data_IF_450196348468
#
_entry.id   IF_450196348468
#
_cell.length_a   1.000
_cell.length_b   1.000
_cell.length_c   1.000
_cell.angle_alpha   90.00
_cell.angle_beta   90.00
_cell.angle_gamma   90.00
#
_symmetry.space_group_name_H-M   'P 1'
#
loop_
_entity.id
_entity.type
_entity.pdbx_description
1 polymer ?
#
# COMPACT_ATOMS: atom_id res chain seq x y z
N UNK A 1 14.52 -4.34 -16.97
CA UNK A 1 14.47 -3.18 -17.54
C UNK A 1 15.20 -3.08 -19.12
N UNK A 2 14.73 -3.44 -19.93
CA UNK A 2 15.50 -4.06 -21.15
C UNK A 2 16.09 -2.73 -22.14
N UNK A 3 14.89 -1.91 -21.91
CA UNK A 3 14.81 -0.53 -23.02
C UNK A 3 15.09 0.87 -22.14
N UNK A 4 16.04 1.25 -22.99
CA UNK A 4 15.93 2.83 -22.30
C UNK A 4 15.79 3.85 -23.15
N UNK A 5 15.50 4.96 -22.85
CA UNK A 5 15.29 5.70 -20.91
C UNK A 5 13.89 4.80 -20.52
N UNK A 6 14.09 4.74 -19.10
CA UNK A 6 13.11 4.26 -18.47
C UNK A 6 12.52 4.93 -17.22
N UNK A 7 11.31 5.02 -17.10
CA UNK A 7 10.45 5.52 -16.22
C UNK A 7 10.59 4.48 -15.25
N UNK A 8 10.94 5.45 -13.86
CA UNK A 8 11.06 5.14 -12.48
C UNK A 8 9.53 5.35 -11.64
N UNK A 9 9.37 4.45 -10.52
CA UNK A 9 8.29 5.00 -9.98
C UNK A 9 7.13 3.61 -9.97
N UNK A 10 6.84 3.69 -8.93
CA UNK A 10 5.52 2.74 -8.47
C UNK A 10 4.32 3.04 -7.88
N UNK A 11 4.32 4.09 -7.57
CA UNK A 11 2.81 4.77 -6.89
C UNK A 11 2.22 5.86 -7.42
N UNK A 12 1.39 6.03 -8.50
CA UNK A 12 0.86 7.53 -8.44
C UNK A 12 -0.51 7.61 -8.34
N UNK A 13 -0.98 9.45 -8.05
CA UNK A 13 -2.28 9.48 -7.96
C UNK A 13 -2.53 10.77 -9.21
N UNK A 14 -3.70 10.49 -9.61
CA UNK A 14 -4.03 11.89 -10.58
C UNK A 14 -5.48 11.74 -11.04
N UNK A 15 -6.00 12.34 -12.02
CA UNK A 15 -7.32 11.95 -12.67
C UNK A 15 -6.89 11.16 -13.92
N UNK A 16 -8.24 10.23 -14.28
CA UNK A 16 -8.14 9.98 -15.72
C UNK A 16 -8.34 10.66 -17.00
N UNK A 17 -7.37 10.40 -17.33
CA UNK A 17 -7.35 11.19 -18.91
C UNK A 17 -7.88 10.53 -20.25
N UNK A 18 -7.88 9.32 -19.82
CA UNK A 18 -8.42 8.44 -21.07
C UNK A 18 -8.79 7.30 -21.03
N UNK A 19 -9.85 6.45 -21.65
CA UNK A 19 -10.27 5.03 -21.42
C UNK A 19 -10.12 4.30 -22.23
N UNK A 20 -9.13 2.80 -21.86
CA UNK A 20 -9.02 2.19 -22.84
C UNK A 20 -10.26 1.16 -23.24
N UNK A 21 -9.94 1.18 -23.95
CA UNK A 21 -11.53 -0.17 -24.93
C UNK A 21 -11.85 -1.11 -23.87
N UNK A 22 -13.25 -1.60 -23.88
CA UNK A 22 -13.84 -2.45 -22.64
C UNK A 22 -13.92 -2.32 -21.52
N UNK A 23 -13.26 -0.81 -21.34
CA UNK A 23 -13.39 -0.32 -19.77
C UNK A 23 -14.55 0.32 -19.35
N UNK A 24 -15.36 0.00 -18.47
CA UNK A 24 -16.54 0.38 -18.45
C UNK A 24 -17.13 0.78 -17.03
N UNK A 25 -16.00 0.51 -16.18
CA UNK A 25 -16.15 0.60 -14.42
C UNK A 25 -15.69 2.67 -14.35
N UNK A 26 -15.55 2.94 -15.52
CA UNK A 26 -14.28 4.29 -15.04
C UNK A 26 -14.35 5.42 -16.05
N UNK A 27 -14.83 6.70 -15.36
CA UNK A 27 -15.05 7.83 -16.68
C UNK A 27 -13.36 8.91 -16.13
N UNK A 28 -13.32 9.52 -17.83
CA UNK A 28 -12.58 10.65 -17.63
C UNK A 28 -13.10 11.40 -16.11
N UNK A 29 -12.12 12.23 -15.46
CA UNK A 29 -11.88 12.85 -14.91
C UNK A 29 -12.06 12.40 -13.72
N UNK A 30 -12.53 11.04 -12.93
CA UNK A 30 -12.24 10.22 -11.94
C UNK A 30 -10.97 10.16 -10.83
N UNK A 31 -11.13 11.00 -9.86
CA UNK A 31 -9.93 10.64 -8.66
C UNK A 31 -9.45 9.36 -8.64
N UNK A 32 -7.82 9.09 -9.03
CA UNK A 32 -7.91 7.47 -8.87
C UNK A 32 -6.42 7.46 -8.58
N UNK A 33 -6.13 6.57 -7.49
CA UNK A 33 -4.73 5.99 -7.03
C UNK A 33 -4.59 4.88 -7.71
N UNK A 34 -3.10 4.58 -8.18
CA UNK A 34 -2.97 3.09 -8.77
C UNK A 34 -1.58 2.81 -8.49
N UNK A 35 -1.09 1.89 -8.49
CA UNK A 35 -0.18 0.95 -8.71
C UNK A 35 0.70 0.70 -10.29
N UNK A 36 1.78 1.46 -10.69
CA UNK A 36 2.60 1.45 -11.81
C UNK A 36 3.26 0.00 -12.18
N UNK A 37 3.84 -0.17 -13.15
CA UNK A 37 4.97 -1.41 -13.75
C UNK A 37 6.54 -0.96 -13.58
N UNK A 38 6.82 -1.84 -13.02
CA UNK A 38 8.77 -1.49 -13.08
C UNK A 38 9.15 -1.77 -14.51
N UNK A 39 8.50 -2.22 -15.36
CA UNK A 39 9.23 -2.59 -16.43
C UNK A 39 8.84 -2.36 -17.62
N UNK A 40 7.57 -1.08 -17.68
CA UNK A 40 7.28 -0.62 -18.98
C UNK A 40 7.25 0.94 -18.39
N UNK A 41 7.88 1.35 -19.61
CA UNK A 41 8.40 2.87 -19.62
C UNK A 41 6.85 3.55 -19.41
N UNK A 42 6.21 3.29 -20.53
CA UNK A 42 4.30 4.19 -20.27
C UNK A 42 3.68 3.73 -19.24
N UNK A 43 4.32 2.74 -17.93
CA UNK A 43 3.55 2.00 -16.78
C UNK A 43 4.70 2.60 -16.00
N UNK A 44 5.64 3.28 -15.45
CA UNK A 44 6.02 4.50 -14.56
C UNK A 44 5.47 5.44 -14.24
N UNK A 45 5.14 6.03 -12.50
CA UNK A 45 5.09 6.92 -12.32
C UNK A 45 5.62 8.45 -12.18
N UNK A 46 6.70 8.35 -12.75
CA UNK A 46 7.79 9.54 -12.72
C UNK A 46 7.34 10.44 -13.58
N UNK A 47 6.26 10.42 -14.34
CA UNK A 47 5.59 11.31 -15.08
C UNK A 47 4.56 11.68 -15.26
N UNK A 48 4.10 12.72 -16.14
CA UNK A 48 2.81 13.24 -16.67
C UNK A 48 1.74 12.42 -16.40
N UNK A 49 2.10 11.35 -17.36
CA UNK A 49 1.03 10.31 -17.86
C UNK A 49 1.18 9.09 -17.75
N UNK A 50 0.47 7.90 -17.61
CA UNK A 50 1.03 6.68 -16.78
C UNK A 50 0.09 5.72 -17.01
N UNK A 51 0.08 4.31 -17.82
CA UNK A 51 -1.23 3.73 -18.03
C UNK A 51 -1.49 2.30 -16.54
N UNK A 52 -2.70 3.08 -16.50
CA UNK A 52 -2.32 1.82 -15.00
C UNK A 52 -3.66 0.53 -15.78
N UNK A 53 -3.50 -0.30 -14.93
CA UNK A 53 -4.44 -1.35 -15.40
C UNK A 53 -5.66 -0.91 -14.68
N UNK A 54 -7.24 -0.83 -15.61
CA UNK A 54 -8.24 -0.94 -14.90
C UNK A 54 -8.66 -1.39 -13.50
N UNK A 55 -8.17 -2.77 -13.41
CA UNK A 55 -8.35 -3.64 -12.46
C UNK A 55 -7.83 -3.28 -10.91
N UNK A 56 -6.83 -1.94 -11.30
CA UNK A 56 -5.61 -2.15 -10.16
C UNK A 56 -5.77 -0.83 -9.72
N UNK A 57 -6.65 -0.24 -9.91
CA UNK A 57 -7.26 1.95 -9.77
C UNK A 57 -8.33 1.77 -8.67
N UNK A 58 -8.15 2.57 -7.68
CA UNK A 58 -8.88 2.78 -6.79
C UNK A 58 -9.46 4.62 -6.56
N UNK A 59 -10.71 4.65 -6.09
CA UNK A 59 -11.22 6.15 -6.28
C UNK A 59 -10.21 6.79 -5.25
N UNK A 60 -10.16 8.15 -4.92
CA UNK A 60 -9.39 8.49 -4.07
C UNK A 60 -10.76 9.53 -3.71
N UNK A 61 -11.12 9.48 -2.32
CA UNK A 61 -12.35 10.55 -1.61
C UNK A 61 -11.52 12.32 -2.05
N UNK A 62 -12.29 12.47 -1.85
CA UNK A 62 -12.41 14.44 -2.07
C UNK A 62 -11.35 14.68 -0.92
N UNK A 63 -12.08 14.48 0.09
CA UNK A 63 -10.79 14.65 1.59
C UNK A 63 -9.48 14.43 1.43
N UNK A 64 -8.60 13.78 0.74
CA UNK A 64 -7.78 13.35 0.39
C UNK A 64 -7.04 13.97 -1.24
N UNK A 65 -6.13 13.98 -0.74
CA UNK A 65 -4.97 15.36 -1.81
C UNK A 65 -4.63 14.20 -2.50
N UNK A 66 -3.81 14.49 -3.89
CA UNK A 66 -3.10 13.09 -4.51
C UNK A 66 -2.09 12.85 -4.16
N UNK A 67 -1.00 14.05 -3.40
CA UNK A 67 0.52 13.89 -2.70
C UNK A 67 0.24 12.76 -1.72
N UNK A 68 -1.06 12.89 -0.83
CA UNK A 68 -1.61 11.82 0.37
C UNK A 68 -2.15 10.98 -0.30
N UNK A 69 -2.42 10.48 -1.12
CA UNK A 69 -3.05 9.21 -1.78
C UNK A 69 -1.66 8.54 -2.73
N UNK A 70 -0.81 9.31 -3.12
CA UNK A 70 0.34 8.45 -3.78
C UNK A 70 1.18 7.89 -2.78
N UNK A 71 0.85 8.30 -1.53
CA UNK A 71 1.71 7.21 -0.46
C UNK A 71 1.30 5.75 -0.06
N UNK A 72 -0.03 5.58 -0.67
CA UNK A 72 -0.37 3.96 -0.50
C UNK A 72 -0.15 3.28 -0.81
N UNK A 73 -0.67 2.81 -2.28
CA UNK A 73 -0.81 1.77 -3.26
C UNK A 73 0.29 0.36 -2.52
N UNK A 74 1.37 0.44 -3.04
CA UNK A 74 2.67 -0.02 -2.90
C UNK A 74 2.80 -0.83 -1.29
N UNK A 75 2.65 0.31 -0.46
CA UNK A 75 3.04 0.02 1.18
C UNK A 75 2.18 -0.92 1.43
N UNK A 76 0.46 -0.49 1.03
CA UNK A 76 -0.69 -1.07 1.67
C UNK A 76 -1.02 -2.54 1.10
N UNK A 77 -0.61 -2.49 -0.25
CA UNK A 77 -0.50 -3.84 -0.83
C UNK A 77 -0.13 -4.95 -0.59
N UNK A 78 1.35 -4.99 -0.38
CA UNK A 78 2.52 -5.23 0.09
C UNK A 78 1.87 -6.03 1.71
N UNK A 79 1.88 -4.83 2.64
CA UNK A 79 1.46 -5.60 4.17
C UNK A 79 0.55 -6.57 3.75
N UNK A 80 -1.23 -5.67 3.36
CA UNK A 80 -1.97 -7.07 2.74
C UNK A 80 -2.02 -7.97 1.81
N UNK A 81 -0.77 -8.04 1.15
CA UNK A 81 -0.52 -9.54 0.40
C UNK A 81 0.11 -10.50 1.54
N UNK A 82 0.92 -9.72 2.13
CA UNK A 82 1.88 -10.28 3.38
C UNK A 82 1.21 -11.02 4.02
N UNK A 83 0.29 -10.43 4.76
CA UNK A 83 -0.49 -10.77 6.14
C UNK A 83 -1.57 -11.56 5.68
N UNK A 84 -2.41 -11.28 4.60
CA UNK A 84 -3.94 -11.59 4.75
C UNK A 84 -4.24 -12.86 3.08
N UNK A 85 -2.67 -13.11 2.21
CA UNK A 85 -2.76 -14.01 1.22
C UNK A 85 -2.48 -15.68 1.89
N UNK A 86 -3.01 -16.27 0.89
CA UNK A 86 -3.20 -18.14 1.70
C UNK A 86 -1.18 -18.39 1.38
N UNK A 87 -1.05 -19.18 3.18
CA UNK A 87 0.51 -19.81 2.78
C UNK A 87 0.50 -20.80 2.04
N UNK A 88 1.81 -20.69 1.11
CA UNK A 88 2.43 -22.12 0.83
C UNK A 88 3.66 -22.34 1.22
N UNK A 89 4.09 -23.68 0.78
CA UNK A 89 5.56 -24.07 1.50
C UNK A 89 6.78 -22.94 1.16
N UNK A 90 6.64 -22.20 -0.12
CA UNK A 90 8.09 -21.38 -0.26
C UNK A 90 7.49 -20.19 -0.23
N UNK A 91 6.06 -19.64 -0.49
CA UNK A 91 5.78 -18.23 -0.74
C UNK A 91 4.39 -17.96 -0.26
N UNK A 92 4.05 -16.57 -0.12
CA UNK A 92 2.49 -16.65 0.23
C UNK A 92 2.23 -15.78 1.26
N UNK A 93 1.35 -15.35 2.23
CA UNK A 93 1.15 -14.72 3.17
C UNK A 93 1.08 -15.37 4.44
N UNK A 94 0.55 -14.98 5.63
CA UNK A 94 0.16 -15.80 7.08
C UNK A 94 -1.11 -15.89 7.23
N UNK A 95 -1.80 -16.51 5.77
CA UNK A 95 -3.42 -16.58 5.77
C UNK A 95 -3.98 -15.98 6.79
N UNK A 96 -3.79 -15.04 7.39
CA UNK A 96 -4.92 -14.29 8.63
C UNK A 96 -5.81 -13.74 8.01
N UNK A 97 -6.83 -13.74 8.42
CA UNK A 97 -8.68 -13.08 8.33
C UNK A 97 -8.31 -11.73 8.33
N UNK A 98 -8.47 -11.00 6.90
CA UNK A 98 -8.45 -9.60 6.84
C UNK A 98 -9.70 -8.86 7.11
N UNK A 99 -9.32 -7.65 8.06
CA UNK A 99 -9.82 -6.69 8.96
C UNK A 99 -11.25 -5.94 7.63
N UNK A 100 -11.33 -6.43 6.47
CA UNK A 100 -12.02 -5.80 5.63
C UNK A 100 -13.33 -6.85 5.32
N UNK A 101 -13.04 -7.82 6.03
CA UNK A 101 -14.15 -9.03 5.43
C UNK A 101 -15.01 -8.87 7.02
N UNK A 102 -16.41 -9.71 6.82
CA UNK A 102 -17.07 -9.61 8.70
C UNK A 102 -16.93 -10.43 9.45
N UNK A 103 -15.31 -11.12 9.36
CA UNK A 103 -14.69 -12.26 10.53
C UNK A 103 -13.70 -11.39 11.10
N UNK A 104 -13.09 -10.85 10.24
CA UNK A 104 -11.24 -10.38 10.08
C UNK A 104 -10.87 -9.51 11.32
N UNK A 105 -12.11 -8.44 11.12
CA UNK A 105 -11.89 -7.55 12.40
C UNK A 105 -11.96 -7.91 13.64
N UNK A 106 -10.74 -7.35 14.64
CA UNK A 106 -10.54 -7.72 16.53
C UNK A 106 -10.79 -9.69 16.16
N UNK A 107 -10.51 -10.12 15.54
CA UNK A 107 -10.33 -11.57 15.10
C UNK A 107 -8.80 -12.66 16.24
N UNK A 108 -7.99 -11.53 15.97
CA UNK A 108 -6.85 -11.60 17.26
C UNK A 108 -6.67 -10.63 18.38
N UNK A 109 -7.85 -10.36 18.95
CA UNK A 109 -7.58 -9.94 19.83
C UNK A 109 -6.95 -10.94 21.17
N UNK A 110 -5.77 -9.93 21.77
CA UNK A 110 -5.42 -10.26 23.13
C UNK A 110 -3.76 -11.24 22.60
N UNK A 111 -3.64 -11.41 21.11
CA UNK A 111 -2.71 -11.93 20.44
C UNK A 111 -1.51 -10.99 20.65
N UNK A 112 -0.08 -11.39 20.95
CA UNK A 112 0.90 -10.15 20.65
C UNK A 112 1.51 -10.71 19.23
N UNK A 113 1.90 -9.39 18.82
CA UNK A 113 2.51 -9.36 17.47
C UNK A 113 3.66 -8.50 17.47
N UNK A 114 4.59 -9.16 16.41
CA UNK A 114 6.31 -8.18 16.70
C UNK A 114 6.16 -7.38 14.88
N UNK A 115 6.64 -6.40 14.68
CA UNK A 115 6.49 -5.27 13.49
C UNK A 115 8.15 -4.87 13.57
N UNK A 116 8.81 -5.12 12.49
CA UNK A 116 10.43 -5.03 12.40
C UNK A 116 9.94 -3.55 11.33
N UNK A 117 11.11 -2.86 11.47
CA UNK A 117 11.46 -1.91 10.57
C UNK A 117 9.58 -0.99 10.78
N UNK A 118 9.14 -0.49 11.86
CA UNK A 118 7.81 -0.09 12.01
C UNK A 118 7.33 1.14 11.73
N UNK A 119 9.31 2.09 11.56
CA UNK A 119 8.92 3.61 11.22
C UNK A 119 8.97 3.29 9.71
N UNK A 120 8.86 2.62 8.89
CA UNK A 120 9.02 2.40 6.92
C UNK A 120 7.38 2.49 7.09
N UNK A 121 7.45 2.76 5.41
CA UNK A 121 6.00 2.95 5.42
C UNK A 121 5.18 1.31 5.52
N UNK A 122 5.58 0.20 4.85
CA UNK A 122 5.80 -0.77 4.95
C UNK A 122 5.29 -1.17 6.31
N UNK A 123 5.97 -0.96 7.62
CA UNK A 123 5.63 -0.86 8.92
C UNK A 123 4.32 -0.21 9.81
N UNK A 124 4.10 1.12 8.88
CA UNK A 124 3.48 1.62 9.70
C UNK A 124 1.71 1.59 9.16
N UNK A 125 1.80 0.47 7.96
CA UNK A 125 0.40 -0.02 7.06
C UNK A 125 0.47 -1.36 8.24
N UNK A 126 1.97 -2.33 8.63
CA UNK A 126 1.40 -3.28 9.13
C UNK A 126 0.68 -2.76 10.41
N UNK A 127 1.93 -2.44 11.34
CA UNK A 127 1.14 -1.32 12.63
C UNK A 127 -0.68 -1.49 12.58
N UNK A 128 -1.00 -0.78 11.83
CA UNK A 128 -2.71 -0.20 11.17
C UNK A 128 -3.43 -1.25 11.07
N UNK A 129 -2.85 -2.32 10.17
CA UNK A 129 -3.80 -3.25 9.52
C UNK A 129 -3.61 -4.64 10.99
N UNK A 130 -2.83 -4.66 11.58
CA UNK A 130 -2.69 -5.87 12.77
C UNK A 130 -3.74 -5.12 13.73
N UNK A 131 -3.74 -3.86 14.21
CA UNK A 131 -4.21 -3.46 15.20
C UNK A 131 -5.83 -3.43 14.31
N UNK A 132 -5.96 -2.93 13.19
CA UNK A 132 -7.82 -3.25 12.95
C UNK A 132 -7.92 -4.89 13.39
N UNK A 133 -6.78 -5.58 13.02
CA UNK A 133 -7.16 -6.98 13.03
C UNK A 133 -7.01 -8.04 14.75
N UNK A 134 -6.94 -7.05 15.60
CA UNK A 134 -7.32 -6.90 16.69
C UNK A 134 -5.88 -7.04 17.96
N UNK A 135 -4.66 -7.40 17.39
CA UNK A 135 -3.91 -7.76 18.18
C UNK A 135 -3.02 -6.75 18.86
N UNK A 136 -2.95 -7.54 20.14
CA UNK A 136 -2.46 -6.63 20.83
C UNK A 136 -1.88 -7.63 22.55
N UNK A 137 -0.41 -7.36 22.70
CA UNK A 137 0.49 -5.86 22.16
C UNK A 137 0.75 -6.03 20.87
N UNK A 138 1.23 -5.00 19.99
CA UNK A 138 2.28 -5.07 18.78
C UNK A 138 3.46 -4.00 19.47
N UNK A 139 4.54 -4.97 19.13
CA UNK A 139 5.77 -4.70 19.50
C UNK A 139 6.33 -4.38 18.16
N UNK A 140 7.56 -2.89 18.88
CA UNK A 140 7.98 -2.79 17.70
C UNK A 140 9.29 -2.48 18.07
N UNK A 141 10.67 -2.78 16.88
CA UNK A 141 11.68 -2.63 17.23
C UNK A 141 12.17 -1.05 16.86
N UNK A 142 12.07 0.07 17.33
CA UNK A 142 12.15 1.47 17.57
C UNK A 142 13.84 1.42 17.40
N UNK A 143 14.28 2.39 17.50
CA UNK A 143 16.18 2.42 18.17
C UNK A 143 15.84 4.18 18.64
N UNK A 144 15.18 3.69 20.14
CA UNK A 144 15.23 5.18 21.31
C UNK A 144 16.74 6.02 20.84
N UNK A 145 16.22 6.90 20.29
CA UNK A 145 16.77 8.16 19.55
C UNK A 145 17.35 8.79 21.02
N UNK A 146 18.86 8.43 21.92
CA UNK A 146 19.77 8.79 22.91
C UNK A 146 19.14 10.49 22.21
N UNK A 147 18.81 11.17 22.50
CA UNK A 147 18.73 12.93 22.44
C UNK A 147 19.17 12.84 24.22
N UNK A 148 19.88 12.00 24.43
CA UNK A 148 20.56 12.44 25.78
C UNK A 148 21.57 13.90 25.75
N UNK A 149 20.90 14.85 26.00
CA UNK A 149 22.16 15.41 26.29
C UNK A 149 21.50 17.28 25.37
N UNK A 150 20.95 18.23 26.67
CA UNK A 150 20.94 19.68 26.98
C UNK A 150 19.46 20.02 26.14
N UNK A 151 18.56 19.49 27.35
CA UNK A 151 17.49 21.18 28.13
C UNK A 151 17.55 21.12 29.47
N UNK A 152 18.53 22.01 29.68
CA UNK A 152 18.44 22.48 31.03
C UNK A 152 17.27 23.76 31.01
#
# INVERSE_FOLDING_TARGET
MEEFPAVAGSDGAGTIEEIGEGVTTWSKGDRVVFTGAFFSANRGTFQQFSVADASRVAKIPESITFEEAATVPLGLSTTAVGTYSKKRPEKGGTEFTAPWTSAGRGQYEGQPAVVLGDSSSVGQYALQLLKLSGFSPIITTYLQSRHGGNLK
#
